data_IF_531873281997
#
_entry.id   IF_531873281997
#
_cell.length_a   1.000
_cell.length_b   1.000
_cell.length_c   1.000
_cell.angle_alpha   90.00
_cell.angle_beta   90.00
_cell.angle_gamma   90.00
#
_symmetry.space_group_name_H-M   'P 1'
#
loop_
_entity.id
_entity.type
_entity.pdbx_description
1 polymer ?
#
# COMPACT_ATOMS: atom_id res chain seq x y z
N UNK A 1 -74.44 -30.64 -13.63
CA UNK A 1 -73.33 -30.99 -12.65
C UNK A 1 -71.70 -30.90 -13.37
N UNK A 2 -71.57 -29.65 -12.66
CA UNK A 2 -70.33 -29.39 -13.24
C UNK A 2 -68.80 -29.71 -12.52
N UNK A 3 -67.60 -30.13 -13.38
CA UNK A 3 -66.77 -30.88 -12.54
C UNK A 3 -65.95 -30.12 -12.45
N UNK A 4 -65.08 -29.39 -11.04
CA UNK A 4 -64.30 -28.15 -11.23
C UNK A 4 -62.19 -29.34 -11.80
N UNK A 5 -62.12 -28.54 -12.75
CA UNK A 5 -60.78 -28.38 -13.26
C UNK A 5 -59.60 -28.00 -12.43
N UNK A 6 -58.69 -28.91 -11.78
CA UNK A 6 -57.87 -28.31 -11.31
C UNK A 6 -56.89 -27.03 -12.02
N UNK A 7 -56.41 -26.51 -11.79
CA UNK A 7 -55.22 -25.10 -12.93
C UNK A 7 -54.49 -25.55 -11.88
N UNK A 8 -53.38 -26.78 -12.58
CA UNK A 8 -51.78 -26.68 -11.41
C UNK A 8 -50.75 -25.16 -12.55
N UNK A 9 -50.91 -23.98 -11.23
CA UNK A 9 -49.59 -23.23 -11.06
C UNK A 9 -48.28 -24.20 -11.79
N UNK A 10 -48.30 -24.10 -12.50
CA UNK A 10 -46.08 -24.43 -12.55
C UNK A 10 -45.50 -23.26 -12.09
N UNK A 11 -44.72 -23.00 -11.35
CA UNK A 11 -44.11 -22.22 -10.94
C UNK A 11 -42.74 -22.24 -11.82
N UNK A 12 -42.34 -21.24 -12.61
CA UNK A 12 -41.27 -21.18 -13.23
C UNK A 12 -40.37 -20.43 -11.76
N UNK A 13 -38.74 -21.81 -11.82
CA UNK A 13 -38.61 -21.30 -10.79
C UNK A 13 -36.92 -20.23 -11.69
N UNK A 14 -37.02 -19.13 -11.83
CA UNK A 14 -35.92 -17.93 -11.98
C UNK A 14 -34.70 -18.46 -11.29
N UNK A 15 -33.86 -19.79 -12.10
CA UNK A 15 -32.68 -19.54 -11.52
C UNK A 15 -31.61 -18.61 -12.24
N UNK A 16 -31.67 -17.74 -10.73
CA UNK A 16 -30.40 -16.58 -11.01
C UNK A 16 -29.14 -17.11 -11.59
N UNK A 17 -28.67 -17.73 -12.28
CA UNK A 17 -27.57 -17.55 -13.18
C UNK A 17 -26.52 -16.71 -12.22
N UNK A 18 -26.15 -17.01 -11.43
CA UNK A 18 -24.92 -15.98 -10.20
C UNK A 18 -23.71 -15.98 -11.71
N UNK A 19 -23.93 -15.07 -11.48
CA UNK A 19 -22.44 -14.72 -12.43
C UNK A 19 -21.41 -14.60 -11.62
N UNK A 20 -20.22 -15.36 -12.46
CA UNK A 20 -19.20 -15.97 -11.88
C UNK A 20 -18.21 -14.38 -11.25
N UNK A 21 -17.66 -14.52 -10.58
CA UNK A 21 -16.90 -13.54 -9.74
C UNK A 21 -15.77 -12.91 -10.93
N UNK A 22 -15.64 -11.75 -11.58
CA UNK A 22 -14.63 -11.66 -12.55
C UNK A 22 -13.35 -12.30 -12.20
N UNK A 23 -12.41 -12.35 -13.16
CA UNK A 23 -11.13 -12.86 -12.90
C UNK A 23 -10.51 -11.66 -13.18
N UNK A 24 -10.28 -11.01 -11.77
CA UNK A 24 -9.31 -9.96 -11.36
C UNK A 24 -8.59 -9.57 -10.12
N UNK A 25 -7.34 -8.75 -10.64
CA UNK A 25 -6.65 -8.34 -9.75
C UNK A 25 -6.46 -6.31 -9.23
N UNK A 26 -6.95 -6.36 -8.60
CA UNK A 26 -7.09 -5.04 -7.69
C UNK A 26 -5.80 -5.04 -7.42
N UNK A 27 -4.95 -3.86 -7.95
CA UNK A 27 -3.93 -3.29 -6.87
C UNK A 27 -3.82 -1.88 -6.36
N UNK A 28 -3.62 -2.17 -5.01
CA UNK A 28 -3.82 -1.43 -4.14
C UNK A 28 -2.29 -0.50 -3.91
N UNK A 29 -2.42 0.82 -3.58
CA UNK A 29 -0.95 2.00 -4.04
C UNK A 29 -1.06 2.56 -2.40
N UNK A 30 -1.01 2.14 -1.23
CA UNK A 30 -0.62 3.17 -0.22
C UNK A 30 1.03 3.61 -0.42
N UNK A 31 0.69 4.80 0.46
CA UNK A 31 2.59 5.40 0.92
C UNK A 31 2.42 5.52 2.18
N UNK A 32 3.55 5.51 2.94
CA UNK A 32 3.66 6.20 4.27
C UNK A 32 4.40 7.41 4.19
N UNK A 33 4.89 8.29 3.36
CA UNK A 33 5.33 9.65 2.90
C UNK A 33 3.97 10.28 2.50
N UNK A 34 5.04 11.84 2.88
CA UNK A 34 3.02 12.76 3.00
C UNK A 34 3.83 13.24 1.21
N UNK A 35 2.11 13.62 0.83
CA UNK A 35 2.43 14.67 -0.63
C UNK A 35 1.78 15.90 -0.64
N UNK A 36 2.40 16.90 -1.21
CA UNK A 36 2.69 16.43 -2.50
C UNK A 36 4.22 16.04 -2.41
N UNK A 37 4.99 16.63 -1.19
CA UNK A 37 6.30 16.78 -1.11
C UNK A 37 7.34 16.24 -0.97
N UNK A 38 6.91 14.61 -0.71
CA UNK A 38 8.13 13.44 -0.77
C UNK A 38 8.16 13.06 -2.46
N UNK A 39 6.59 13.16 -2.69
CA UNK A 39 6.46 12.45 -4.24
C UNK A 39 4.95 13.28 -4.52
N UNK A 40 5.14 13.72 -6.12
CA UNK A 40 3.70 14.51 -6.58
C UNK A 40 2.81 13.43 -7.49
N UNK A 41 3.63 12.17 -7.96
CA UNK A 41 3.51 11.63 -9.15
C UNK A 41 3.72 10.01 -8.97
N UNK A 42 2.12 9.66 -9.38
CA UNK A 42 1.97 8.19 -8.95
C UNK A 42 2.02 7.77 -10.61
N UNK A 43 3.77 6.69 -11.21
CA UNK A 43 3.14 6.11 -12.80
C UNK A 43 3.27 4.86 -11.94
N UNK A 44 1.90 4.11 -12.67
CA UNK A 44 1.64 2.50 -12.62
C UNK A 44 2.01 2.19 -14.36
N UNK A 45 2.22 1.00 -14.68
CA UNK A 45 2.76 0.48 -15.52
C UNK A 45 2.67 -1.05 -15.84
N UNK A 46 1.91 -1.54 -16.48
CA UNK A 46 1.12 -3.32 -16.39
C UNK A 46 1.96 -3.60 -17.86
N UNK A 47 2.80 -4.37 -17.64
CA UNK A 47 3.19 -5.26 -19.02
C UNK A 47 2.45 -6.90 -19.03
N UNK A 48 2.47 -6.95 -20.13
CA UNK A 48 1.93 -8.75 -20.29
C UNK A 48 3.62 -9.38 -21.42
N UNK A 49 4.42 -10.15 -20.44
CA UNK A 49 5.49 -10.38 -21.26
C UNK A 49 6.66 -9.17 -21.45
N UNK A 50 6.69 -8.91 -22.39
CA UNK A 50 7.54 -7.39 -22.80
C UNK A 50 6.75 -6.02 -23.63
N UNK A 51 5.19 -6.55 -23.33
CA UNK A 51 4.30 -5.48 -24.36
C UNK A 51 4.04 -4.69 -22.95
N UNK A 52 3.83 -3.62 -23.56
CA UNK A 52 2.91 -2.64 -22.28
C UNK A 52 1.40 -2.82 -22.72
N UNK A 53 1.05 -2.83 -21.81
CA UNK A 53 -0.78 -3.02 -21.47
C UNK A 53 -1.39 -1.58 -21.32
N UNK A 54 -0.65 -1.35 -19.89
CA UNK A 54 -1.10 -0.08 -19.43
C UNK A 54 0.18 0.53 -19.17
N UNK A 55 -0.20 1.81 -19.16
CA UNK A 55 0.68 3.23 -18.17
C UNK A 55 -0.37 4.35 -18.50
N UNK A 56 0.02 4.92 -16.83
CA UNK A 56 -0.49 6.37 -16.35
C UNK A 56 0.43 6.60 -15.46
N UNK A 57 0.32 7.79 -15.57
CA UNK A 57 1.07 8.83 -14.55
C UNK A 57 -0.31 9.57 -13.80
N UNK A 58 -0.51 10.09 -12.69
CA UNK A 58 -0.87 10.66 -12.02
C UNK A 58 -0.73 11.57 -11.22
N UNK A 59 -0.45 12.89 -11.48
CA UNK A 59 0.05 14.07 -11.28
C UNK A 59 -0.37 14.84 -10.00
N UNK A 60 0.10 15.44 -9.27
CA UNK A 60 -0.27 16.68 -8.33
C UNK A 60 -1.11 16.01 -7.51
N UNK A 61 -0.51 14.57 -6.79
CA UNK A 61 -0.92 13.81 -5.74
C UNK A 61 -0.67 14.99 -4.08
N UNK A 62 -1.91 15.15 -3.77
CA UNK A 62 -2.09 15.79 -2.16
C UNK A 62 -2.06 17.19 -2.56
N UNK A 63 -2.40 17.85 -4.08
CA UNK A 63 -3.04 18.99 -4.36
C UNK A 63 -4.65 18.94 -4.34
N UNK A 64 -5.65 19.60 -4.28
CA UNK A 64 -6.73 20.10 -4.63
C UNK A 64 -7.81 19.50 -5.44
N UNK A 65 -6.97 19.42 -6.50
CA UNK A 65 -7.21 19.21 -8.14
C UNK A 65 -6.59 17.38 -8.44
N UNK A 66 -5.68 17.05 -7.55
CA UNK A 66 -5.27 15.97 -7.65
C UNK A 66 -5.52 14.88 -8.80
N UNK A 67 -4.55 14.10 -9.88
CA UNK A 67 -6.00 13.17 -10.43
C UNK A 67 -6.09 12.15 -9.71
N UNK A 68 -5.33 11.67 -8.48
CA UNK A 68 -6.00 10.99 -7.59
C UNK A 68 -5.81 10.95 -6.05
N UNK A 69 -6.58 10.43 -5.59
CA UNK A 69 -6.12 10.19 -3.86
C UNK A 69 -5.14 8.80 -3.87
N UNK A 70 -4.81 8.73 -2.38
CA UNK A 70 -3.92 7.42 -1.91
C UNK A 70 -4.53 6.72 -0.62
N UNK A 71 -4.63 4.89 -0.64
CA UNK A 71 -4.22 4.24 -1.50
C UNK A 71 -5.39 4.94 -2.82
N UNK A 72 -4.55 4.70 -3.91
CA UNK A 72 -5.30 3.85 -5.45
C UNK A 72 -5.56 2.53 -5.56
N UNK A 73 -6.74 2.90 -5.93
CA UNK A 73 -7.19 1.01 -6.71
C UNK A 73 -7.48 0.93 -7.68
N UNK A 74 -6.73 -0.07 -8.29
CA UNK A 74 -6.77 -0.17 -9.86
C UNK A 74 -7.21 -1.49 -10.35
N UNK A 75 -8.49 -1.82 -11.21
CA UNK A 75 -8.68 -3.22 -11.58
C UNK A 75 -7.93 -3.76 -12.69
N UNK A 76 -7.67 -4.77 -12.72
CA UNK A 76 -7.02 -5.40 -14.15
C UNK A 76 -7.18 -6.65 -14.04
N UNK A 77 -8.34 -7.16 -15.29
CA UNK A 77 -9.37 -8.34 -15.38
C UNK A 77 -8.87 -9.50 -16.66
N UNK A 78 -8.97 -10.17 -16.70
CA UNK A 78 -8.18 -11.23 -17.73
C UNK A 78 -9.67 -11.64 -18.75
N UNK A 79 -9.96 -11.40 -20.28
CA UNK A 79 -10.82 -11.26 -21.10
C UNK A 79 -10.52 -12.78 -21.63
N UNK A 80 -9.75 -13.69 -21.09
CA UNK A 80 -9.43 -15.48 -21.49
C UNK A 80 -9.42 -16.08 -20.35
N UNK A 81 -10.09 -15.90 -19.31
CA UNK A 81 -10.52 -16.57 -18.05
C UNK A 81 -9.18 -16.77 -17.37
N UNK A 82 -8.79 -15.63 -16.80
CA UNK A 82 -7.68 -15.45 -16.17
C UNK A 82 -6.10 -16.54 -16.20
N UNK A 83 -5.35 -16.19 -15.81
CA UNK A 83 -3.65 -16.85 -15.29
C UNK A 83 -2.90 -16.33 -16.47
N UNK A 84 -3.29 -15.39 -16.99
CA UNK A 84 -2.41 -14.43 -17.33
C UNK A 84 -1.16 -13.93 -16.86
N UNK A 85 -0.05 -14.00 -17.19
CA UNK A 85 1.01 -13.35 -16.55
C UNK A 85 1.01 -11.92 -16.74
N UNK A 86 1.14 -11.27 -15.68
CA UNK A 86 1.44 -9.72 -15.62
C UNK A 86 2.41 -9.15 -15.21
N UNK A 87 3.18 -8.43 -15.03
CA UNK A 87 4.15 -7.34 -14.25
C UNK A 87 4.25 -6.20 -14.16
N UNK A 88 3.88 -5.86 -12.84
CA UNK A 88 3.03 -4.63 -12.42
C UNK A 88 4.39 -3.80 -12.12
N UNK A 89 4.60 -2.57 -12.12
CA UNK A 89 5.34 -1.58 -11.92
C UNK A 89 4.40 -0.39 -11.18
N UNK A 90 4.71 0.37 -10.42
CA UNK A 90 4.52 1.09 -9.38
C UNK A 90 5.52 1.64 -8.74
N UNK A 91 6.11 3.51 -9.24
CA UNK A 91 6.50 4.04 -9.03
C UNK A 91 5.78 5.37 -8.29
N UNK A 92 6.79 5.74 -7.49
CA UNK A 92 6.89 7.36 -6.81
C UNK A 92 7.14 8.39 -8.00
N UNK A 93 7.70 9.30 -8.01
CA UNK A 93 8.38 10.53 -8.44
C UNK A 93 8.08 11.46 -7.52
N UNK A 94 8.63 12.56 -7.83
CA UNK A 94 8.94 14.20 -7.21
C UNK A 94 9.45 14.52 -7.83
N UNK A 95 8.66 15.99 -8.63
CA UNK A 95 9.18 17.15 -9.71
C UNK A 95 8.08 17.01 -10.76
N UNK A 96 6.92 16.53 -10.40
CA UNK A 96 5.96 15.64 -11.73
C UNK A 96 6.44 14.33 -12.83
N UNK A 97 5.44 14.18 -13.58
CA UNK A 97 5.63 13.05 -14.61
C UNK A 97 7.22 12.93 -15.01
N UNK A 98 7.73 13.67 -15.43
CA UNK A 98 9.50 13.82 -16.16
C UNK A 98 10.26 14.16 -14.43
N UNK A 99 9.82 14.02 -13.45
CA UNK A 99 10.79 14.31 -12.27
C UNK A 99 11.60 12.62 -11.79
N UNK A 100 11.99 13.07 -11.04
CA UNK A 100 13.15 12.45 -10.67
C UNK A 100 12.18 10.73 -9.78
N UNK A 101 12.84 9.43 -10.33
CA UNK A 101 11.69 8.49 -10.09
C UNK A 101 13.12 8.23 -8.72
N UNK A 102 11.58 8.53 -7.29
CA UNK A 102 12.08 8.14 -5.92
C UNK A 102 11.89 6.53 -5.76
N UNK A 103 11.00 6.19 -5.75
CA UNK A 103 10.60 5.14 -5.70
C UNK A 103 10.20 4.26 -6.37
N UNK A 104 10.41 2.91 -6.57
CA UNK A 104 9.85 1.47 -7.32
C UNK A 104 9.84 0.32 -6.81
N UNK A 105 8.42 0.00 -6.81
CA UNK A 105 8.08 -1.20 -6.51
C UNK A 105 7.62 -2.13 -8.07
N UNK A 106 7.67 -3.44 -7.87
CA UNK A 106 7.43 -4.11 -8.98
C UNK A 106 6.65 -5.60 -8.68
N UNK A 107 6.09 -5.94 -9.00
CA UNK A 107 5.44 -7.69 -8.68
C UNK A 107 5.31 -8.44 -10.17
N UNK A 108 5.19 -9.76 -10.14
CA UNK A 108 5.04 -10.43 -11.36
C UNK A 108 4.24 -11.45 -10.71
N UNK A 109 2.80 -11.40 -11.36
CA UNK A 109 1.82 -12.42 -10.64
C UNK A 109 1.14 -12.91 -11.85
N UNK A 110 0.00 -13.50 -11.13
CA UNK A 110 -0.91 -13.98 -12.67
C UNK A 110 -2.87 -13.50 -12.14
N UNK A 111 -3.26 -13.09 -13.49
CA UNK A 111 -4.86 -12.61 -12.96
C UNK A 111 -5.38 -13.61 -12.04
N UNK A 112 -5.93 -13.90 -11.05
CA UNK A 112 -6.39 -14.94 -10.40
C UNK A 112 -7.39 -15.12 -11.26
N UNK A 113 -8.19 -16.43 -10.83
CA UNK A 113 -9.45 -17.07 -11.67
C UNK A 113 -10.39 -17.20 -10.93
N UNK A 114 -11.79 -16.94 -11.25
CA UNK A 114 -13.05 -16.95 -10.56
C UNK A 114 -13.11 -16.22 -9.17
N UNK A 115 -12.13 -15.08 -9.42
CA UNK A 115 -12.21 -14.30 -7.76
C UNK A 115 -11.82 -12.79 -8.39
N UNK A 116 -11.81 -11.97 -7.38
CA UNK A 116 -11.03 -10.52 -7.25
C UNK A 116 -9.73 -10.59 -6.25
N UNK A 117 -8.96 -10.68 -6.63
CA UNK A 117 -7.62 -10.44 -5.63
C UNK A 117 -7.14 -9.03 -5.65
N UNK A 118 -6.67 -8.79 -3.61
CA UNK A 118 -6.16 -7.87 -3.83
C UNK A 118 -4.28 -7.83 -3.68
N UNK A 119 -4.02 -6.91 -4.26
CA UNK A 119 -2.66 -6.83 -4.71
C UNK A 119 -1.98 -5.53 -4.03
N UNK A 120 -1.18 -5.70 -2.45
CA UNK A 120 -1.03 -4.22 -2.39
C UNK A 120 0.37 -3.93 -2.59
N UNK A 121 0.48 -2.89 -3.21
CA UNK A 121 2.22 -2.52 -3.74
C UNK A 121 2.56 -1.44 -3.05
N UNK A 122 2.84 -1.01 -2.11
CA UNK A 122 2.79 -0.21 -1.15
C UNK A 122 4.37 0.85 -1.75
N UNK A 123 4.38 1.88 -1.50
CA UNK A 123 5.42 3.02 -2.25
C UNK A 123 6.03 3.62 -0.41
N UNK A 124 7.28 2.62 0.16
CA UNK A 124 7.46 2.78 1.75
C UNK A 124 8.96 4.04 1.47
N UNK A 125 9.03 4.76 2.25
CA UNK A 125 9.78 5.55 2.45
C UNK A 125 11.61 4.97 2.58
N UNK A 126 11.52 4.02 3.30
CA UNK A 126 12.59 2.67 3.52
C UNK A 126 13.06 2.22 2.04
N UNK A 127 12.06 2.12 0.90
CA UNK A 127 12.45 2.20 -0.46
C UNK A 127 12.85 3.35 -1.56
N UNK A 128 13.00 4.33 -0.53
CA UNK A 128 13.48 5.85 -1.16
C UNK A 128 14.81 5.99 -1.73
N UNK A 129 15.40 5.77 -3.32
CA UNK A 129 15.96 5.52 -4.08
C UNK A 129 16.60 4.37 -4.81
N UNK A 130 15.37 3.62 -4.90
CA UNK A 130 15.06 1.82 -5.58
C UNK A 130 14.80 2.16 -7.18
N UNK A 131 14.35 3.46 -7.10
CA UNK A 131 13.70 3.50 -9.01
C UNK A 131 14.73 4.92 -9.73
N UNK A 132 14.96 4.55 -11.41
CA UNK A 132 15.10 5.42 -11.49
C UNK A 132 14.55 5.12 -13.34
N UNK A 133 14.49 6.78 -13.99
CA UNK A 133 14.04 6.54 -15.60
C UNK A 133 15.49 5.97 -16.30
N UNK A 134 14.53 5.39 -17.38
CA UNK A 134 15.03 4.74 -17.78
C UNK A 134 15.55 5.62 -19.79
N UNK A 135 14.83 6.79 -19.64
CA UNK A 135 15.42 7.66 -20.45
C UNK A 135 14.29 7.90 -21.75
N UNK A 136 13.20 6.87 -21.31
CA UNK A 136 12.20 6.86 -22.91
C UNK A 136 10.74 6.63 -21.95
N UNK A 137 10.55 6.54 -20.52
CA UNK A 137 9.84 7.10 -19.78
C UNK A 137 9.03 5.99 -19.07
N UNK A 138 9.91 4.68 -19.35
CA UNK A 138 9.97 3.47 -18.56
C UNK A 138 10.59 3.93 -16.83
N UNK A 139 10.31 3.27 -16.38
CA UNK A 139 11.32 3.10 -14.58
C UNK A 139 11.66 1.92 -14.84
N UNK A 140 13.33 1.74 -14.03
CA UNK A 140 13.96 0.61 -14.09
C UNK A 140 14.24 0.22 -12.77
N UNK A 141 14.68 -0.62 -12.22
CA UNK A 141 15.06 -1.07 -10.73
C UNK A 141 16.80 -0.57 -10.67
N UNK A 142 16.55 0.34 -9.57
CA UNK A 142 18.38 0.94 -9.15
C UNK A 142 19.15 -0.02 -8.55
N UNK A 143 18.41 -0.15 -7.46
CA UNK A 143 19.38 -1.06 -6.48
C UNK A 143 19.18 -2.64 -6.37
N UNK A 144 18.01 -3.26 -6.41
CA UNK A 144 18.09 -4.78 -6.45
C UNK A 144 18.67 -5.64 -8.16
N UNK A 145 18.53 -6.85 -7.49
CA UNK A 145 18.87 -7.37 -8.88
C UNK A 145 17.73 -7.63 -9.75
N UNK A 146 18.24 -8.33 -11.03
CA UNK A 146 16.84 -9.26 -11.75
C UNK A 146 15.98 -9.92 -10.99
N UNK A 147 14.32 -9.72 -11.39
CA UNK A 147 13.65 -10.89 -11.16
C UNK A 147 13.43 -9.99 -9.26
N UNK A 148 13.51 -9.26 -8.62
CA UNK A 148 13.98 -8.40 -7.37
C UNK A 148 13.22 -7.40 -7.42
N UNK A 149 12.88 -6.97 -6.31
CA UNK A 149 12.54 -5.59 -5.97
C UNK A 149 12.38 -4.94 -4.35
N UNK A 150 12.42 -3.68 -4.42
CA UNK A 150 12.51 -3.24 -2.88
C UNK A 150 11.24 -3.70 -2.15
N UNK A 151 11.77 -4.03 -1.13
CA UNK A 151 10.31 -4.12 -0.10
C UNK A 151 10.67 -3.71 1.40
N UNK A 152 10.12 -3.36 2.10
CA UNK A 152 10.95 -1.96 3.27
C UNK A 152 12.19 -2.55 2.94
N UNK A 153 12.74 -1.27 2.29
CA UNK A 153 13.97 -1.35 2.40
C UNK A 153 15.28 -2.74 1.79
N UNK A 154 14.56 -4.02 1.84
CA UNK A 154 15.51 -4.84 1.49
C UNK A 154 14.74 -5.27 -0.52
N UNK A 155 15.70 -6.05 -0.65
CA UNK A 155 15.49 -6.77 -2.17
C UNK A 155 14.70 -8.24 -1.83
N UNK A 156 13.97 -7.82 -2.08
CA UNK A 156 12.83 -9.23 -2.45
C UNK A 156 12.20 -9.58 -3.13
N UNK A 157 12.02 -10.91 -3.74
CA UNK A 157 11.54 -11.31 -4.96
C UNK A 157 10.13 -10.54 -5.64
N UNK A 158 10.01 -10.61 -6.94
CA UNK A 158 9.55 -9.39 -7.20
C UNK A 158 7.82 -10.43 -7.58
N UNK A 159 7.90 -11.62 -7.85
CA UNK A 159 7.18 -12.68 -7.69
C UNK A 159 6.36 -12.76 -6.63
N UNK A 160 5.09 -12.62 -6.96
CA UNK A 160 4.07 -12.77 -6.12
C UNK A 160 2.99 -14.26 -6.76
N UNK A 161 2.94 -15.30 -5.85
CA UNK A 161 1.78 -15.96 -5.76
C UNK A 161 0.51 -15.40 -5.72
N UNK A 162 -0.73 -15.32 -7.04
CA UNK A 162 -1.94 -15.10 -6.84
C UNK A 162 -2.85 -15.77 -6.08
N UNK A 163 -2.32 -17.09 -6.11
CA UNK A 163 -3.06 -17.64 -5.11
C UNK A 163 -3.20 -17.57 -3.63
N UNK A 164 -1.97 -17.37 -3.11
CA UNK A 164 -2.01 -16.32 -1.42
C UNK A 164 -2.68 -15.08 -1.24
N UNK A 165 -2.81 -14.47 -2.49
CA UNK A 165 -3.40 -13.04 -2.22
C UNK A 165 -4.76 -13.32 -1.73
N UNK A 166 -4.80 -12.09 -0.81
CA UNK A 166 -6.14 -12.01 0.00
C UNK A 166 -7.36 -12.02 -1.49
N UNK A 167 -8.73 -11.83 -0.98
CA UNK A 167 -9.90 -11.54 -1.86
C UNK A 167 -10.26 -9.83 -1.18
N UNK A 168 -10.56 -9.07 -2.78
CA UNK A 168 -10.37 -7.87 -2.53
C UNK A 168 -11.75 -7.35 -1.79
N UNK A 169 -11.36 -6.01 -0.99
CA UNK A 169 -12.36 -5.73 -0.11
C UNK A 169 -11.92 -4.27 0.22
N UNK A 170 -12.65 -3.17 -0.29
CA UNK A 170 -12.48 -1.73 -0.22
C UNK A 170 -12.16 -1.53 1.17
N UNK A 171 -13.28 -1.96 2.04
CA UNK A 171 -12.87 -1.70 3.49
C UNK A 171 -11.59 -2.42 3.99
N UNK A 172 -10.82 -3.29 3.32
CA UNK A 172 -9.28 -3.76 3.54
C UNK A 172 -8.57 -2.76 3.28
N UNK A 173 -8.47 -2.00 2.12
CA UNK A 173 -7.82 -0.58 1.63
C UNK A 173 -8.10 0.05 2.35
N UNK A 174 -9.31 0.67 2.71
CA UNK A 174 -9.52 2.13 2.88
C UNK A 174 -9.73 2.29 4.54
N UNK A 175 -9.27 1.63 5.45
CA UNK A 175 -9.68 1.64 7.36
C UNK A 175 -11.00 1.49 7.01
N UNK A 176 -11.31 0.61 6.40
CA UNK A 176 -13.10 0.17 6.53
C UNK A 176 -14.05 0.99 5.87
N UNK A 177 -13.40 2.11 5.29
CA UNK A 177 -14.50 2.42 3.99
C UNK A 177 -14.32 2.46 2.85
N UNK A 178 -14.67 2.96 1.45
CA UNK A 178 -15.20 2.63 0.73
C UNK A 178 -14.51 3.34 -0.71
N UNK A 179 -12.95 3.73 0.01
CA UNK A 179 -12.26 4.54 -0.78
C UNK A 179 -12.61 6.11 -1.56
N UNK A 180 -13.98 7.06 -1.46
CA UNK A 180 -14.44 7.93 -1.12
C UNK A 180 -14.66 8.72 -0.42
N UNK A 181 -13.41 9.36 0.33
CA UNK A 181 -13.50 9.68 1.94
C UNK A 181 -14.12 9.06 2.86
N UNK A 182 -14.01 8.09 3.12
CA UNK A 182 -15.08 7.30 4.08
C UNK A 182 -13.79 6.17 4.55
N UNK A 183 -14.01 6.12 6.00
CA UNK A 183 -13.40 4.90 6.75
C UNK A 183 -11.80 5.68 7.37
N UNK A 184 -11.57 4.49 8.36
CA UNK A 184 -10.12 5.20 9.05
C UNK A 184 -8.99 5.69 8.69
N UNK A 185 -8.31 6.67 9.00
CA UNK A 185 -6.94 6.70 8.56
C UNK A 185 -5.65 7.24 9.95
N UNK A 186 -5.12 6.56 10.03
CA UNK A 186 -3.94 6.94 11.03
C UNK A 186 -3.05 8.66 10.68
N UNK A 187 -3.60 9.67 11.96
CA UNK A 187 -3.33 10.81 12.13
C UNK A 187 -1.48 10.34 12.12
N UNK A 188 -0.79 10.54 11.96
CA UNK A 188 0.88 9.85 12.38
C UNK A 188 1.29 10.86 13.08
N UNK A 189 0.48 12.50 13.22
CA UNK A 189 0.91 13.62 13.94
C UNK A 189 0.69 13.85 15.50
N UNK A 190 -1.30 13.42 14.89
CA UNK A 190 -1.56 13.18 16.52
C UNK A 190 -1.51 11.73 17.52
N UNK A 191 -1.13 10.95 16.59
CA UNK A 191 -0.69 10.12 17.45
C UNK A 191 0.57 9.58 17.65
N UNK A 192 1.23 10.42 17.50
CA UNK A 192 2.74 10.75 17.73
C UNK A 192 2.96 11.73 18.88
N UNK A 193 2.58 12.38 19.31
CA UNK A 193 2.55 14.08 19.89
C UNK A 193 2.48 13.02 21.26
N UNK A 194 3.77 13.88 21.92
CA UNK A 194 4.59 13.50 23.14
C UNK A 194 5.08 11.83 22.97
N UNK A 195 5.70 11.11 21.63
CA UNK A 195 6.04 10.16 21.72
C UNK A 195 7.35 9.92 22.25
N UNK A 196 7.48 9.18 22.69
CA UNK A 196 9.08 8.79 23.42
C UNK A 196 9.78 7.87 22.40
N UNK A 197 11.24 8.47 22.62
CA UNK A 197 12.41 8.08 22.02
C UNK A 197 12.67 6.93 22.29
N UNK A 198 12.99 5.70 21.37
CA UNK A 198 13.15 4.16 21.59
C UNK A 198 14.59 3.97 21.44
N UNK A 199 15.51 3.45 22.35
CA UNK A 199 16.66 3.02 21.78
C UNK A 199 16.54 1.91 21.03
N UNK A 200 17.43 2.03 20.11
CA UNK A 200 17.68 0.52 19.32
C UNK A 200 19.17 -0.01 19.30
N UNK A 201 18.62 -1.06 19.82
CA UNK A 201 19.92 -2.70 19.80
C UNK A 201 20.25 -2.69 18.03
N UNK A 202 21.58 -2.23 18.01
CA UNK A 202 21.56 -2.42 16.26
C UNK A 202 22.08 -3.92 16.03
N UNK A 203 22.25 -4.30 16.93
CA UNK A 203 22.77 -6.19 16.76
C UNK A 203 21.72 -7.03 16.62
N UNK A 204 20.53 -6.72 17.05
CA UNK A 204 19.01 -7.51 17.09
C UNK A 204 18.00 -6.55 16.12
N UNK A 205 18.43 -5.16 15.44
CA UNK A 205 17.37 -4.76 14.86
C UNK A 205 16.17 -4.12 15.59
N UNK A 206 15.97 -4.34 16.93
CA UNK A 206 14.78 -4.09 17.99
C UNK A 206 15.05 -3.02 18.99
N UNK A 207 13.78 -2.65 19.43
CA UNK A 207 13.32 -1.79 20.59
C UNK A 207 12.72 -2.63 21.76
N UNK A 208 13.40 -2.02 23.01
CA UNK A 208 12.33 -2.74 24.07
C UNK A 208 11.36 -1.73 23.85
N UNK A 209 10.15 -2.97 23.99
CA UNK A 209 8.50 -2.27 24.26
C UNK A 209 7.75 -3.05 25.31
N UNK A 210 7.16 -2.15 26.17
CA UNK A 210 6.19 -2.46 26.75
C UNK A 210 4.88 -2.19 26.34
N UNK A 211 4.49 -3.51 26.18
CA UNK A 211 2.80 -3.88 25.51
C UNK A 211 3.85 -4.08 23.38
N UNK A 212 2.40 -3.54 23.22
CA UNK A 212 2.32 -3.37 21.63
C UNK A 212 2.06 -1.91 21.58
N UNK A 213 3.18 -0.92 21.19
CA UNK A 213 3.33 0.42 20.92
C UNK A 213 2.98 0.47 19.47
N UNK A 214 2.56 1.60 19.44
CA UNK A 214 2.55 2.18 17.98
C UNK A 214 4.20 2.57 17.49
N UNK A 215 4.97 2.36 16.35
CA UNK A 215 6.49 2.58 16.13
C UNK A 215 6.48 3.52 14.79
N UNK A 216 7.63 4.60 15.08
CA UNK A 216 8.14 5.32 14.17
C UNK A 216 9.22 5.39 13.71
N UNK A 217 9.42 5.91 12.42
CA UNK A 217 10.87 6.38 11.93
C UNK A 217 11.08 8.25 12.07
N UNK A 218 12.03 8.70 13.04
CA UNK A 218 12.38 9.70 12.63
C UNK A 218 13.65 10.01 11.40
N UNK A 219 13.10 11.54 10.69
CA UNK A 219 13.37 11.57 9.56
C UNK A 219 14.28 12.83 9.89
N UNK A 220 15.11 13.57 8.86
CA UNK A 220 15.18 15.07 8.51
C UNK A 220 14.31 15.91 7.68
N UNK A 221 13.22 15.06 6.83
CA UNK A 221 12.62 15.59 6.10
C UNK A 221 11.21 15.07 5.46
N UNK A 222 11.82 13.47 5.39
CA UNK A 222 10.82 12.75 4.75
C UNK A 222 9.58 12.22 5.32
N UNK A 223 8.20 12.13 4.87
CA UNK A 223 7.36 11.76 5.79
C UNK A 223 6.17 12.39 6.08
N UNK A 224 5.82 12.02 7.32
CA UNK A 224 4.55 13.13 7.46
C UNK A 224 5.10 14.08 8.83
N UNK A 225 5.24 15.36 8.47
CA UNK A 225 5.90 16.11 9.53
C UNK A 225 5.02 17.16 9.70
N UNK A 226 4.95 17.28 11.36
CA UNK A 226 4.79 17.94 12.67
C UNK A 226 5.33 18.82 13.24
N UNK A 227 4.95 19.24 14.32
CA UNK A 227 6.02 20.08 15.61
C UNK A 227 7.49 19.78 15.69
N UNK A 228 7.55 18.68 15.96
CA UNK A 228 8.90 17.46 16.31
C UNK A 228 9.68 17.04 15.40
N UNK A 229 9.26 17.56 14.22
CA UNK A 229 10.07 16.88 13.07
C UNK A 229 9.20 15.79 12.05
N UNK A 230 9.48 15.14 11.02
CA UNK A 230 9.15 14.02 10.39
C UNK A 230 9.06 12.88 10.94
N UNK A 231 7.89 11.73 10.57
CA UNK A 231 8.02 10.66 10.80
C UNK A 231 7.11 9.68 9.73
N UNK A 232 7.97 8.67 9.84
CA UNK A 232 7.12 7.66 8.95
C UNK A 232 6.50 6.20 9.82
N UNK A 233 5.55 6.20 9.86
CA UNK A 233 5.19 5.53 10.51
C UNK A 233 4.96 4.04 9.95
N UNK A 234 5.19 2.96 11.05
CA UNK A 234 5.34 1.79 10.09
C UNK A 234 4.13 1.15 10.50
N UNK A 235 3.98 -0.29 9.69
CA UNK A 235 3.12 -1.29 9.52
C UNK A 235 3.12 -2.02 10.84
N UNK A 236 2.28 -2.18 11.69
CA UNK A 236 2.20 -3.72 12.96
C UNK A 236 1.70 -4.67 12.26
N UNK A 237 2.30 -5.59 12.89
CA UNK A 237 2.48 -7.52 12.38
C UNK A 237 2.56 -8.05 10.93
N UNK A 238 3.16 -6.81 10.09
CA UNK A 238 3.37 -6.92 8.24
C UNK A 238 4.51 -7.43 8.60
N UNK A 239 4.94 -8.22 7.73
CA UNK A 239 6.10 -8.65 6.97
C UNK A 239 6.99 -7.29 6.72
N UNK A 240 6.34 -6.25 5.99
CA UNK A 240 6.97 -5.13 5.50
C UNK A 240 7.66 -4.26 6.75
N UNK A 241 6.35 -4.59 8.07
CA UNK A 241 6.86 -3.32 8.86
C UNK A 241 7.16 -4.08 10.17
N UNK A 242 6.90 -3.68 11.51
CA UNK A 242 7.47 -3.97 12.45
C UNK A 242 6.81 -5.24 13.11
N UNK A 243 7.43 -6.37 13.68
CA UNK A 243 6.98 -7.23 14.43
C UNK A 243 7.34 -7.54 15.85
N UNK A 244 5.96 -7.68 16.79
CA UNK A 244 5.75 -7.85 18.11
C UNK A 244 6.52 -8.71 18.26
N UNK A 245 7.66 -8.97 19.53
CA UNK A 245 8.21 -10.05 19.93
C UNK A 245 7.81 -9.93 21.64
N UNK A 246 8.10 -10.90 22.55
CA UNK A 246 8.06 -11.01 24.21
C UNK A 246 9.08 -9.92 24.75
N UNK A 247 8.57 -8.63 24.80
CA UNK A 247 9.13 -7.52 25.45
C UNK A 247 9.79 -6.67 24.67
N UNK A 248 9.95 -7.04 23.17
CA UNK A 248 10.68 -6.47 21.96
C UNK A 248 10.14 -6.05 21.03
N UNK A 249 10.24 -5.00 20.24
CA UNK A 249 10.03 -4.84 19.02
C UNK A 249 10.88 -4.98 17.87
N UNK A 250 10.86 -6.05 16.89
CA UNK A 250 11.59 -6.24 15.66
C UNK A 250 11.11 -5.46 14.65
N UNK A 251 12.35 -4.55 14.27
CA UNK A 251 11.93 -3.55 12.97
C UNK A 251 12.14 -4.25 12.13
N UNK A 252 11.94 -3.31 11.11
CA UNK A 252 12.25 -3.95 9.47
C UNK A 252 13.58 -4.00 9.37
N UNK A 253 14.71 -5.55 8.75
CA UNK A 253 15.78 -5.20 9.08
C UNK A 253 16.77 -4.03 8.64
N UNK A 254 16.13 -3.12 7.44
CA UNK A 254 16.62 -1.89 6.43
C UNK A 254 16.58 -0.99 7.39
N UNK A 255 16.05 -0.99 8.57
CA UNK A 255 16.05 0.99 9.56
C UNK A 255 17.33 0.36 10.01
N UNK A 256 18.00 -0.35 10.64
CA UNK A 256 19.26 -0.37 10.89
C UNK A 256 20.50 0.22 9.98
N UNK A 257 19.99 -0.12 9.11
CA UNK A 257 20.87 0.42 7.59
C UNK A 257 20.86 2.05 7.47
N UNK A 258 19.45 2.31 7.90
CA UNK A 258 19.21 3.48 7.67
C UNK A 258 19.49 4.48 8.59
N UNK A 259 19.53 4.11 10.00
CA UNK A 259 20.12 4.39 11.61
C UNK A 259 21.63 4.81 10.93
N UNK A 260 22.38 3.66 10.47
CA UNK A 260 23.66 3.73 10.54
C UNK A 260 24.06 4.80 9.11
N UNK A 261 23.42 5.14 8.39
CA UNK A 261 23.76 6.06 6.92
C UNK A 261 23.29 7.26 7.46
N UNK A 262 22.50 7.27 8.43
CA UNK A 262 21.97 8.78 9.27
C UNK A 262 20.87 9.16 8.37
N UNK A 263 20.40 8.48 7.64
CA UNK A 263 18.81 9.04 6.76
C UNK A 263 17.84 8.97 7.70
N UNK A 264 17.51 7.71 8.64
CA UNK A 264 17.04 7.52 9.37
C UNK A 264 17.62 7.89 11.05
N UNK A 265 17.35 9.36 11.65
CA UNK A 265 18.07 9.77 12.84
C UNK A 265 17.29 9.61 14.38
N UNK A 266 16.28 8.31 14.38
CA UNK A 266 15.88 7.73 15.66
C UNK A 266 14.40 6.77 15.22
N UNK A 267 14.34 6.13 16.24
CA UNK A 267 12.85 5.42 16.34
C UNK A 267 12.44 6.35 17.87
N UNK A 268 10.82 6.29 17.45
CA UNK A 268 10.06 6.80 18.43
C UNK A 268 8.86 5.80 18.29
N UNK A 269 8.10 5.30 20.30
CA UNK A 269 6.85 4.77 19.97
C UNK A 269 6.00 5.57 20.71
N UNK A 270 4.95 5.12 20.87
CA UNK A 270 3.27 5.55 21.45
C UNK A 270 2.51 4.78 21.50
N UNK A 271 1.87 4.92 22.66
CA UNK A 271 0.51 3.92 23.34
C UNK A 271 -0.18 3.94 22.14
N UNK A 272 -0.62 3.06 22.31
CA UNK A 272 -1.92 2.43 21.67
C UNK A 272 -3.05 2.74 21.94
N UNK A 273 -4.19 3.59 21.74
CA UNK A 273 -5.41 4.12 22.14
C UNK A 273 -6.56 3.93 20.80
N UNK A 274 -7.79 4.15 21.49
CA UNK A 274 -8.88 4.15 20.86
C UNK A 274 -8.89 5.07 19.28
N UNK A 275 -8.58 6.11 19.69
CA UNK A 275 -8.20 6.96 18.98
C UNK A 275 -7.24 6.76 17.29
N UNK A 276 -5.50 6.12 18.65
CA UNK A 276 -4.75 5.70 17.99
C UNK A 276 -4.37 3.79 18.02
N UNK A 277 -4.90 3.24 17.05
CA UNK A 277 -4.90 1.95 17.45
C UNK A 277 -3.77 1.83 16.99
N UNK A 278 -3.38 0.57 16.38
CA UNK A 278 -2.29 -0.09 15.79
C UNK A 278 -2.28 0.28 14.28
N UNK A 279 -1.03 0.99 13.88
CA UNK A 279 -1.45 1.60 12.32
C UNK A 279 -1.12 -0.23 11.39
N UNK A 280 -1.50 -0.38 10.35
CA UNK A 280 -1.96 -1.60 9.62
C UNK A 280 -1.95 -0.71 8.66
N UNK A 281 -1.61 -2.18 7.45
CA UNK A 281 -1.59 -2.05 6.00
C UNK A 281 -3.03 -1.77 5.33
N UNK A 282 -3.83 -1.69 6.11
CA UNK A 282 -5.52 -1.60 5.75
C UNK A 282 -5.88 0.12 6.15
N UNK A 283 -5.35 0.82 7.26
CA UNK A 283 -5.40 1.69 7.85
C UNK A 283 -4.18 2.38 7.04
N UNK A 284 -4.81 3.83 6.13
CA UNK A 284 -3.56 4.09 5.21
C UNK A 284 -3.50 5.30 6.45
N UNK A 285 -2.35 6.57 5.94
CA UNK A 285 -1.74 7.67 6.79
C UNK A 285 -3.49 8.47 6.58
N UNK A 286 -3.41 9.82 7.60
CA UNK A 286 -4.24 10.64 7.47
C UNK A 286 -3.66 11.70 6.33
N UNK A 287 -4.52 12.54 5.86
CA UNK A 287 -3.89 13.62 5.06
C UNK A 287 -4.80 14.26 4.05
N UNK A 288 -4.56 15.18 2.97
CA UNK A 288 -5.75 15.78 1.90
C UNK A 288 -5.38 15.41 0.65
N UNK A 289 -4.46 14.51 1.12
CA UNK A 289 -4.14 12.96 -0.10
C UNK A 289 -4.99 12.05 -0.03
N UNK A 290 -5.49 11.91 1.19
CA UNK A 290 -5.97 10.74 1.32
C UNK A 290 -7.45 10.12 0.88
N UNK A 291 -7.77 8.65 0.42
CA UNK A 291 -8.69 8.61 -0.34
C UNK A 291 -9.40 7.84 0.89
N UNK A 292 -9.21 7.86 2.19
CA UNK A 292 -10.00 7.61 3.48
C UNK A 292 -9.95 8.65 4.75
N UNK A 293 -10.17 8.85 5.52
CA UNK A 293 -10.47 9.58 6.70
C UNK A 293 -11.66 11.04 6.21
N UNK A 294 -12.65 11.29 6.61
CA UNK A 294 -13.32 12.42 6.35
C UNK A 294 -12.88 13.57 6.97
N UNK A 295 -11.87 14.06 5.86
CA UNK A 295 -11.30 15.90 6.09
C UNK A 295 -12.34 15.82 4.51
N UNK A 296 -13.68 16.43 4.78
CA UNK A 296 -13.40 17.58 3.96
C UNK A 296 -13.19 18.83 3.88
N UNK A 297 -13.13 19.10 2.96
CA UNK A 297 -11.98 20.41 3.46
C UNK A 297 -12.04 21.77 3.94
#
# INVERSE_FOLDING_TARGET
MIHPRRIALAALALACGGCSPPDEIVVAVPTDLKLPEDIDTLQIQVFEGATSRFSAAYERLGAPDAAARLPVTLGFYSSTGGGDSIRIQVAGRAGGARGAVRILREAVTKIPQDRVALLTMPLYFLCDGSGRDDGNGDVVNRVCGEGQTCVAGRCAPSAVDASALPDYSAKAVYGGGSGFGSGDCFDVTACFDGAAPAEVDAAACSIEADGEPNVALRTEGDGICGDDGCLVALDAGSPDGFQPEDGRVRLPPAVCDQLASGKVTGVVTAPVTAECPQKSVGLPTCGPWSASGSEAP
#
